data_IF_737480582956
#
_entry.id   IF_737480582956
#
_cell.length_a   1.000
_cell.length_b   1.000
_cell.length_c   1.000
_cell.angle_alpha   90.00
_cell.angle_beta   90.00
_cell.angle_gamma   90.00
#
_symmetry.space_group_name_H-M   'P 1'
#
loop_
_entity.id
_entity.type
_entity.pdbx_description
1 polymer ?
#
# COMPACT_ATOMS: atom_id res chain seq x y z
N UNK A 1 -6.29 -15.52 35.10
CA UNK A 1 -6.26 -16.54 34.01
C UNK A 1 -5.76 -15.92 32.34
N UNK A 2 -4.96 -16.40 32.62
CA UNK A 2 -3.86 -16.39 31.19
C UNK A 2 -4.20 -16.81 29.92
N UNK A 3 -4.53 -16.15 28.95
CA UNK A 3 -5.03 -16.33 28.02
C UNK A 3 -3.79 -17.76 27.23
N UNK A 4 -3.74 -18.53 26.80
CA UNK A 4 -2.88 -19.41 26.02
C UNK A 4 -1.96 -19.67 24.27
N UNK A 5 -3.37 -18.42 24.43
CA UNK A 5 -3.68 -17.82 22.97
C UNK A 5 -3.10 -16.35 22.97
N UNK A 6 -2.39 -15.87 23.99
CA UNK A 6 -2.24 -14.52 23.59
C UNK A 6 -0.47 -15.22 22.85
N UNK A 7 -0.34 -14.70 21.98
CA UNK A 7 1.53 -14.62 21.21
C UNK A 7 1.80 -13.46 22.12
N UNK A 8 2.54 -13.98 23.29
CA UNK A 8 3.00 -13.09 24.20
C UNK A 8 4.79 -12.62 23.79
N UNK A 9 4.90 -13.46 22.50
CA UNK A 9 6.58 -13.13 21.42
C UNK A 9 6.52 -12.71 20.36
N UNK A 10 5.55 -11.71 19.82
CA UNK A 10 5.74 -11.62 18.38
C UNK A 10 7.35 -11.14 18.07
N UNK A 11 7.91 -11.59 17.20
CA UNK A 11 9.63 -11.24 17.24
C UNK A 11 9.28 -9.83 16.20
N UNK A 12 9.94 -8.98 16.53
CA UNK A 12 9.83 -7.41 16.14
C UNK A 12 10.12 -7.55 14.54
N UNK A 13 10.53 -8.55 13.99
CA UNK A 13 10.95 -8.14 12.62
C UNK A 13 9.82 -9.18 11.66
N UNK A 14 9.07 -10.22 12.47
CA UNK A 14 7.28 -10.14 11.95
C UNK A 14 6.45 -9.05 12.18
N UNK A 15 6.61 -8.03 13.09
CA UNK A 15 5.63 -7.23 13.18
C UNK A 15 5.95 -6.20 12.02
N UNK A 16 7.12 -5.76 11.74
CA UNK A 16 7.71 -5.35 10.70
C UNK A 16 7.45 -5.35 9.07
N UNK A 17 7.26 -6.71 8.96
CA UNK A 17 6.76 -6.94 7.67
C UNK A 17 5.49 -7.18 7.74
N UNK A 18 4.64 -7.46 8.98
CA UNK A 18 3.34 -6.74 8.84
C UNK A 18 3.19 -5.91 8.89
N UNK A 19 3.40 -4.51 9.27
CA UNK A 19 3.33 -2.96 8.67
C UNK A 19 3.55 -2.28 7.68
N UNK A 20 4.68 -3.16 7.03
CA UNK A 20 5.05 -3.36 5.02
C UNK A 20 3.97 -3.65 4.38
N UNK A 21 3.32 -4.64 4.99
CA UNK A 21 2.57 -5.11 4.16
C UNK A 21 1.38 -4.66 3.87
N UNK A 22 1.36 -3.89 5.37
CA UNK A 22 -0.35 -3.35 5.56
C UNK A 22 0.17 -2.30 4.91
N UNK A 23 0.76 -1.23 4.82
CA UNK A 23 1.41 0.17 4.61
C UNK A 23 1.09 -0.01 2.69
N UNK A 24 1.54 -1.31 2.22
CA UNK A 24 1.93 -1.21 0.61
C UNK A 24 0.82 -1.89 -0.30
N UNK A 25 0.10 -3.00 0.98
CA UNK A 25 -1.01 -3.66 0.20
C UNK A 25 -2.39 -3.64 0.39
N UNK A 26 -2.42 -3.03 1.76
CA UNK A 26 -4.13 -3.35 2.29
C UNK A 26 -4.32 -2.16 2.93
N UNK A 27 -3.56 -0.85 2.93
CA UNK A 27 -4.43 0.43 2.65
C UNK A 27 -4.99 0.85 1.76
N UNK A 28 -6.52 0.56 1.59
CA UNK A 28 -7.51 0.96 0.77
C UNK A 28 -7.06 2.33 0.20
N UNK A 29 -7.46 2.41 -1.61
CA UNK A 29 -7.21 3.67 -2.21
C UNK A 29 -5.84 3.75 -2.24
N UNK A 30 -4.78 3.09 -2.14
CA UNK A 30 -3.20 3.56 -2.25
C UNK A 30 -2.64 2.28 -3.08
N UNK A 31 -1.73 2.70 -3.73
CA UNK A 31 -1.02 1.84 -4.94
C UNK A 31 0.68 1.71 -5.00
N UNK A 32 1.17 0.95 -4.42
CA UNK A 32 2.77 0.62 -4.35
C UNK A 32 2.50 -0.59 -5.55
N UNK A 33 3.63 -0.37 -6.62
CA UNK A 33 4.12 -1.70 -7.23
C UNK A 33 4.49 -2.62 -6.04
N UNK A 34 4.60 -4.35 -7.48
CA UNK A 34 5.11 -5.48 -6.32
C UNK A 34 6.83 -5.17 -5.60
N UNK A 35 7.79 -4.52 -7.04
CA UNK A 35 8.77 -4.25 -6.70
C UNK A 35 9.19 -2.80 -6.34
N UNK A 36 8.40 -2.27 -5.71
CA UNK A 36 8.26 -0.72 -5.26
C UNK A 36 9.14 -1.04 -3.69
N UNK A 37 9.78 -0.17 -2.93
CA UNK A 37 9.54 0.42 -1.68
C UNK A 37 8.83 1.29 -1.49
N UNK A 38 8.75 1.58 -0.12
CA UNK A 38 7.75 2.80 0.34
C UNK A 38 8.35 3.97 0.18
N UNK A 39 10.01 3.94 0.84
CA UNK A 39 10.71 5.17 0.82
C UNK A 39 11.86 5.25 -0.65
N UNK A 40 11.88 3.98 -1.31
CA UNK A 40 12.73 4.63 -2.50
C UNK A 40 13.57 3.33 -2.39
N UNK A 41 14.07 2.84 -1.33
CA UNK A 41 15.41 1.51 -1.53
C UNK A 41 14.91 1.30 -0.22
N UNK A 42 15.62 -0.38 -0.37
CA UNK A 42 15.87 -1.48 1.11
C UNK A 42 15.88 -0.96 2.75
N UNK A 43 16.73 -0.42 2.10
CA UNK A 43 17.37 0.36 3.15
C UNK A 43 16.88 1.22 4.34
N UNK A 44 16.28 2.44 3.20
CA UNK A 44 15.32 3.57 3.80
C UNK A 44 14.31 2.74 4.42
N UNK A 45 13.63 1.38 3.92
CA UNK A 45 12.18 1.15 4.40
C UNK A 45 12.56 0.50 5.32
N UNK A 46 13.51 0.02 5.74
CA UNK A 46 14.24 -0.72 7.13
C UNK A 46 14.14 0.24 8.16
N UNK A 47 14.94 1.44 7.74
CA UNK A 47 15.03 2.86 9.20
C UNK A 47 13.61 2.72 9.16
N UNK A 48 12.88 3.21 8.56
CA UNK A 48 11.40 3.60 8.70
C UNK A 48 10.17 2.75 9.27
N UNK A 49 10.72 1.64 9.31
CA UNK A 49 10.31 0.13 9.73
C UNK A 49 10.50 0.25 11.25
N UNK A 50 11.97 0.50 11.18
CA UNK A 50 12.64 0.10 13.07
C UNK A 50 11.80 1.53 13.58
N UNK A 51 11.87 3.03 12.86
CA UNK A 51 11.29 4.01 13.79
C UNK A 51 9.81 3.72 14.15
N UNK A 52 8.84 3.14 12.80
CA UNK A 52 7.43 2.66 13.21
C UNK A 52 7.23 1.30 14.11
N UNK A 53 8.29 0.53 14.37
CA UNK A 53 7.93 -0.78 15.22
C UNK A 53 9.57 -1.37 16.05
N UNK A 54 10.00 0.02 16.86
CA UNK A 54 11.12 -0.40 17.78
C UNK A 54 11.28 -2.07 17.86
N UNK A 55 12.33 -2.46 18.62
CA UNK A 55 12.16 -3.72 19.33
C UNK A 55 11.65 -3.79 20.50
N UNK A 56 10.99 -3.30 21.29
CA UNK A 56 10.47 -3.44 21.85
C UNK A 56 9.16 -2.97 22.17
N UNK A 57 8.20 -3.22 20.63
CA UNK A 57 7.08 -2.68 20.16
C UNK A 57 5.94 -3.78 20.66
N UNK A 58 4.98 -3.36 21.58
CA UNK A 58 4.15 -4.49 21.59
C UNK A 58 3.00 -5.04 20.71
N UNK A 59 2.24 -6.25 20.48
CA UNK A 59 1.38 -6.84 19.48
C UNK A 59 0.00 -5.78 18.69
N UNK A 60 0.03 -4.49 19.17
CA UNK A 60 -0.76 -3.70 18.82
C UNK A 60 -0.54 -2.66 17.61
N UNK A 61 1.42 -2.47 17.94
CA UNK A 61 2.21 -1.54 17.07
C UNK A 61 1.43 -1.31 15.78
N UNK A 62 0.63 -2.35 14.74
CA UNK A 62 0.12 -2.46 13.59
C UNK A 62 -0.79 -1.47 13.47
N UNK A 63 -1.68 -1.44 14.21
CA UNK A 63 -2.93 -0.87 14.29
C UNK A 63 -2.56 0.70 14.78
N UNK A 64 -1.55 0.80 15.54
CA UNK A 64 -1.06 2.28 15.80
C UNK A 64 -0.05 3.04 14.93
N UNK A 65 0.15 2.12 14.21
CA UNK A 65 0.82 3.11 12.95
C UNK A 65 -0.28 3.19 11.59
N UNK A 66 -1.36 2.47 11.83
CA UNK A 66 -2.33 2.81 11.05
C UNK A 66 -2.92 3.81 11.82
N UNK A 67 -3.26 4.18 12.69
CA UNK A 67 -4.04 5.21 13.18
C UNK A 67 -2.88 6.90 13.15
N UNK A 68 -1.38 6.41 13.38
CA UNK A 68 -0.57 7.33 13.19
C UNK A 68 -0.66 7.95 12.26
N UNK A 69 -0.41 7.02 10.85
CA UNK A 69 -0.59 7.43 9.36
C UNK A 69 -2.12 8.37 9.12
N UNK A 70 -3.15 8.20 9.53
CA UNK A 70 -4.59 8.75 9.76
C UNK A 70 -4.34 10.31 10.07
N UNK A 71 -3.63 10.31 11.59
CA UNK A 71 -3.87 10.85 12.03
C UNK A 71 -2.74 12.17 11.72
N UNK A 72 -1.17 11.99 11.07
CA UNK A 72 -0.70 12.47 10.30
C UNK A 72 -0.61 12.83 9.08
N UNK A 73 -1.72 12.28 8.27
CA UNK A 73 -2.03 12.68 6.89
C UNK A 73 -3.77 14.10 7.30
N UNK A 74 -4.30 13.36 8.52
CA UNK A 74 -5.05 14.79 8.97
C UNK A 74 -4.34 16.22 9.42
N UNK A 75 -3.29 15.68 10.19
CA UNK A 75 -3.12 17.03 10.77
C UNK A 75 -2.00 17.95 9.66
N UNK A 76 -1.33 16.96 8.56
CA UNK A 76 -1.01 18.07 7.77
C UNK A 76 -1.64 18.80 6.94
N UNK A 77 -3.34 19.11 6.70
CA UNK A 77 -4.35 19.53 6.54
C UNK A 77 -4.58 20.61 6.97
N UNK A 78 -4.90 20.46 8.90
CA UNK A 78 -4.92 21.25 9.64
C UNK A 78 -3.25 22.36 10.05
N UNK A 79 -2.32 21.54 9.48
CA UNK A 79 -0.87 22.52 9.92
C UNK A 79 -0.47 23.35 8.90
N UNK A 80 -1.40 22.88 7.20
CA UNK A 80 -0.87 23.58 6.11
C UNK A 80 -0.47 25.32 6.32
N UNK A 81 -1.27 25.86 7.02
CA UNK A 81 -0.97 27.45 6.89
C UNK A 81 0.30 27.81 7.80
N UNK A 82 0.93 26.52 8.54
CA UNK A 82 2.37 26.66 9.10
C UNK A 82 3.10 26.71 8.05
N UNK A 83 3.23 26.44 6.81
CA UNK A 83 4.29 26.46 5.65
C UNK A 83 4.52 27.97 4.87
N UNK A 84 3.42 28.75 4.85
CA UNK A 84 3.50 29.93 4.90
C UNK A 84 3.85 30.75 5.55
N UNK A 85 4.34 30.37 7.34
CA UNK A 85 4.33 31.48 7.83
C UNK A 85 5.84 30.65 8.88
N UNK A 86 6.19 29.78 8.50
CA UNK A 86 7.34 28.94 9.27
C UNK A 86 8.25 27.89 8.53
N UNK A 87 9.36 27.49 9.31
CA UNK A 87 10.29 26.94 8.28
C UNK A 87 9.45 25.52 8.26
N UNK A 88 10.01 24.72 7.17
CA UNK A 88 9.10 23.65 6.93
C UNK A 88 9.87 21.93 8.20
N UNK A 89 11.00 22.13 8.74
CA UNK A 89 10.76 21.36 9.66
C UNK A 89 10.02 21.82 11.08
N UNK A 90 9.78 22.98 11.63
CA UNK A 90 8.42 23.25 12.11
C UNK A 90 7.36 22.56 12.05
N UNK A 91 7.01 22.80 10.60
CA UNK A 91 5.70 22.40 9.91
C UNK A 91 5.85 20.41 10.45
N UNK A 92 7.25 20.14 10.19
CA UNK A 92 7.12 18.51 10.00
C UNK A 92 7.31 18.24 11.54
N UNK A 93 7.74 18.39 12.64
CA UNK A 93 7.74 18.52 14.20
C UNK A 93 6.28 18.85 14.59
N UNK A 94 5.51 19.57 14.56
CA UNK A 94 4.46 19.78 14.43
C UNK A 94 3.65 18.44 14.40
N UNK A 95 3.27 18.12 13.08
CA UNK A 95 2.66 17.04 12.27
C UNK A 95 3.19 15.94 12.54
N UNK A 96 4.03 15.64 13.01
CA UNK A 96 4.68 14.17 13.62
C UNK A 96 4.28 14.19 15.49
N UNK A 97 4.46 15.11 16.08
CA UNK A 97 3.54 15.17 17.36
C UNK A 97 2.41 15.11 17.35
N UNK A 98 1.62 15.79 16.40
CA UNK A 98 -0.04 15.44 16.26
C UNK A 98 -0.45 14.02 15.75
N UNK A 99 0.39 13.63 14.97
CA UNK A 99 0.39 11.89 14.57
C UNK A 99 0.75 11.21 15.80
N UNK A 100 1.67 11.19 16.74
CA UNK A 100 2.19 10.22 17.72
C UNK A 100 1.22 10.30 19.01
N UNK A 101 0.08 11.39 18.84
CA UNK A 101 -0.26 11.55 20.19
C UNK A 101 -1.74 10.23 20.09
N UNK A 102 -1.36 10.03 21.50
CA UNK A 102 -2.46 8.80 22.04
C UNK A 102 -1.75 7.43 20.82
N UNK A 103 -0.59 7.70 20.43
CA UNK A 103 -0.25 6.03 19.93
C UNK A 103 1.74 5.93 20.86
N UNK A 104 1.70 4.68 20.27
CA UNK A 104 3.19 3.99 20.59
C UNK A 104 4.04 4.22 19.63
N UNK A 105 3.71 4.64 18.41
CA UNK A 105 4.50 5.20 17.26
C UNK A 105 5.26 6.04 17.78
N UNK A 106 6.94 6.15 17.59
CA UNK A 106 7.83 7.29 17.53
C UNK A 106 8.95 7.30 16.54
N UNK A 107 8.61 8.40 16.05
CA UNK A 107 9.43 8.76 14.25
C UNK A 107 9.36 9.68 13.75
N UNK A 108 11.00 10.23 13.87
CA UNK A 108 11.33 11.50 13.10
C UNK A 108 10.63 12.23 12.02
N UNK A 109 11.02 13.10 12.79
CA UNK A 109 9.73 14.37 11.15
C UNK A 109 10.15 13.93 10.28
N UNK A 110 11.75 13.63 9.68
CA UNK A 110 11.97 13.59 8.31
C UNK A 110 11.64 11.95 7.61
N UNK A 111 11.56 11.32 8.80
CA UNK A 111 10.70 9.74 8.03
C UNK A 111 9.35 10.39 8.20
N UNK A 112 8.46 10.77 9.14
CA UNK A 112 7.34 11.14 8.67
C UNK A 112 6.96 11.99 7.46
N UNK A 113 7.76 13.05 6.93
CA UNK A 113 7.79 13.93 5.49
C UNK A 113 7.48 12.58 4.71
N UNK A 114 8.65 11.68 4.78
CA UNK A 114 9.15 10.93 3.61
C UNK A 114 7.79 9.69 3.63
N UNK A 115 7.50 9.39 4.59
CA UNK A 115 6.34 8.20 4.98
C UNK A 115 4.93 8.68 4.05
N UNK A 116 4.27 9.97 4.50
CA UNK A 116 3.66 10.87 3.88
C UNK A 116 3.14 11.21 2.37
N UNK A 117 4.46 12.03 2.16
CA UNK A 117 5.07 11.98 0.71
C UNK A 117 5.23 10.62 0.01
N UNK A 118 5.48 9.72 0.55
CA UNK A 118 5.17 8.42 -0.23
C UNK A 118 3.61 8.22 -0.50
N UNK A 119 2.98 8.27 0.64
CA UNK A 119 1.52 7.97 0.47
C UNK A 119 0.80 8.74 -0.22
N UNK A 120 0.96 9.95 -0.65
CA UNK A 120 0.18 10.98 -1.26
C UNK A 120 0.71 10.41 -2.79
N UNK A 121 1.67 10.36 -2.95
CA UNK A 121 2.67 9.78 -4.54
C UNK A 121 1.77 8.52 -4.55
N UNK A 122 1.64 7.48 -3.79
CA UNK A 122 1.03 6.07 -3.83
C UNK A 122 -0.58 6.42 -3.77
N UNK A 123 -1.07 7.46 -3.21
CA UNK A 123 -2.70 7.67 -4.08
C UNK A 123 -2.60 8.23 -5.58
N UNK A 124 -1.85 8.75 -5.59
CA UNK A 124 -2.26 9.48 -6.65
C UNK A 124 -1.83 8.68 -8.21
N UNK A 125 -0.67 7.51 -7.63
CA UNK A 125 -0.85 5.98 -8.71
C UNK A 125 -1.84 5.31 -8.62
N UNK A 126 -3.01 5.30 -7.52
CA UNK A 126 -4.02 4.64 -7.40
C UNK A 126 -5.01 4.81 -8.46
N UNK A 127 -5.47 6.36 -8.21
CA UNK A 127 -5.81 7.36 -8.95
C UNK A 127 -6.11 7.16 -10.53
N UNK A 128 -4.36 7.32 -10.84
CA UNK A 128 -4.01 6.91 -12.32
C UNK A 128 -4.21 5.49 -12.87
N UNK A 129 -4.02 4.68 -12.17
CA UNK A 129 -3.92 3.20 -12.33
C UNK A 129 -5.90 2.58 -12.28
N UNK A 130 -6.64 2.86 -11.69
CA UNK A 130 -7.70 2.78 -11.55
C UNK A 130 -8.96 3.68 -12.58
N UNK A 131 -8.33 4.82 -12.88
CA UNK A 131 -9.19 5.44 -14.34
C UNK A 131 -8.27 4.82 -15.84
N UNK A 132 -6.97 4.32 -15.46
CA UNK A 132 -6.73 3.32 -16.87
C UNK A 132 -7.31 2.42 -16.88
N UNK A 133 -7.99 1.52 -15.85
CA UNK A 133 -8.58 0.07 -15.93
C UNK A 133 -9.90 -0.12 -16.37
N UNK A 134 -10.38 0.89 -15.21
CA UNK A 134 -12.08 0.96 -15.18
C UNK A 134 -12.43 2.67 -15.95
N UNK A 135 -13.19 3.00 -17.14
CA UNK A 135 -13.51 3.79 -17.56
C UNK A 135 -14.33 4.37 -17.17
N UNK A 136 -15.09 4.19 -16.27
CA UNK A 136 -16.12 5.26 -15.61
C UNK A 136 -15.42 4.98 -13.92
N UNK A 137 -14.16 4.99 -13.77
CA UNK A 137 -13.96 5.17 -12.34
C UNK A 137 -13.98 7.03 -11.89
N UNK A 138 -14.65 7.20 -11.05
CA UNK A 138 -15.17 8.31 -10.16
C UNK A 138 -14.50 8.06 -8.86
N UNK A 139 -13.26 8.95 -8.51
CA UNK A 139 -12.40 9.13 -6.97
C UNK A 139 -13.53 9.49 -6.20
N UNK A 140 -14.96 9.94 -6.22
CA UNK A 140 -15.53 10.41 -4.93
C UNK A 140 -16.68 8.98 -4.11
N UNK A 141 -16.45 8.02 -5.25
CA UNK A 141 -17.44 7.01 -5.39
C UNK A 141 -16.97 5.99 -4.48
N UNK A 142 -15.18 5.87 -4.63
CA UNK A 142 -14.83 5.07 -4.28
C UNK A 142 -13.36 5.36 -2.91
N UNK A 143 -13.93 6.47 -2.33
CA UNK A 143 -13.31 7.26 -1.36
C UNK A 143 -13.77 6.88 0.12
N UNK A 144 -12.88 6.23 0.92
CA UNK A 144 -13.48 5.78 1.91
C UNK A 144 -13.25 7.42 3.56
N UNK A 145 -13.95 7.50 4.44
CA UNK A 145 -13.76 8.05 5.42
C UNK A 145 -12.50 7.09 6.13
N UNK A 146 -11.00 7.95 6.39
CA UNK A 146 -10.04 7.52 6.13
C UNK A 146 -8.82 7.88 5.60
N UNK A 147 -7.61 7.01 5.70
CA UNK A 147 -6.64 7.85 5.29
C UNK A 147 -6.74 8.19 3.34
N UNK A 148 -7.66 7.46 2.68
CA UNK A 148 -7.45 7.94 1.44
C UNK A 148 -8.40 8.76 1.32
N UNK A 149 -9.23 9.40 1.81
CA UNK A 149 -9.66 10.68 1.94
C UNK A 149 -8.97 11.89 2.32
N UNK A 150 -8.12 11.43 3.48
CA UNK A 150 -7.03 12.54 4.10
C UNK A 150 -5.53 12.64 3.45
N UNK A 151 -5.35 11.74 2.29
CA UNK A 151 -4.81 11.71 1.22
C UNK A 151 -4.97 12.18 -0.24
N UNK A 152 -6.43 12.40 -0.50
CA UNK A 152 -6.64 12.74 -1.56
C UNK A 152 -6.69 14.22 -1.39
N UNK A 153 -7.01 15.02 -0.04
CA UNK A 153 -7.43 16.12 0.16
C UNK A 153 -6.13 16.66 -0.08
N UNK A 154 -4.92 16.61 0.30
CA UNK A 154 -3.26 16.73 0.52
C UNK A 154 -3.10 16.95 -0.83
N UNK A 155 -3.28 15.71 -1.66
CA UNK A 155 -3.01 15.48 -3.20
C UNK A 155 -3.31 16.95 -3.92
N UNK A 156 -4.76 17.49 -3.77
CA UNK A 156 -5.46 18.08 -4.66
C UNK A 156 -5.03 19.52 -4.05
N UNK A 157 -4.33 19.66 -2.97
CA UNK A 157 -4.08 20.86 -2.51
C UNK A 157 -2.50 20.98 -2.92
N UNK A 158 -1.96 20.10 -2.71
CA UNK A 158 -0.81 19.52 -3.63
C UNK A 158 -0.37 20.19 -4.89
N UNK A 159 -1.81 19.87 -5.72
CA UNK A 159 -2.05 19.87 -7.12
C UNK A 159 -2.55 21.10 -7.79
N UNK A 160 -3.27 21.69 -6.63
CA UNK A 160 -4.09 23.11 -7.12
C UNK A 160 -2.34 24.05 -6.64
N UNK A 161 -1.64 23.77 -6.21
CA UNK A 161 -0.24 24.48 -6.22
C UNK A 161 0.07 25.16 -7.53
N UNK A 162 0.54 26.80 -7.68
CA UNK A 162 1.03 27.04 -9.24
C UNK A 162 2.20 26.85 -9.66
N UNK A 163 2.91 26.30 -7.94
CA UNK A 163 4.24 25.69 -8.74
C UNK A 163 4.37 24.47 -7.46
N UNK A 164 4.09 23.03 -8.00
CA UNK A 164 4.46 22.39 -6.79
C UNK A 164 6.12 22.33 -6.20
N UNK A 165 6.83 22.73 -7.27
CA UNK A 165 8.08 22.57 -6.56
C UNK A 165 8.70 23.45 -5.69
N UNK A 166 7.51 24.54 -5.16
CA UNK A 166 7.98 25.55 -4.21
C UNK A 166 7.88 24.63 -2.60
N UNK A 167 7.00 23.67 -3.07
CA UNK A 167 6.79 22.61 -2.15
C UNK A 167 7.33 21.04 -1.65
N UNK A 168 8.46 21.18 -2.87
CA UNK A 168 9.41 20.09 -3.32
C UNK A 168 10.34 20.53 -2.62
N UNK A 169 11.26 19.40 -2.20
CA UNK A 169 12.50 19.39 -1.62
C UNK A 169 12.35 19.24 0.19
N UNK A 170 12.54 20.23 1.07
CA UNK A 170 12.65 20.59 2.66
C UNK A 170 11.28 20.19 2.87
N UNK A 171 9.82 20.41 2.26
CA UNK A 171 8.79 20.10 2.67
C UNK A 171 8.27 18.81 2.38
N UNK A 172 8.06 18.82 0.97
CA UNK A 172 7.94 16.97 0.26
C UNK A 172 9.25 16.76 -0.49
N UNK A 173 9.26 15.53 -0.40
CA UNK A 173 10.60 15.22 -0.78
C UNK A 173 10.17 15.28 -2.56
N UNK A 174 9.28 14.35 -3.43
CA UNK A 174 8.47 14.69 -4.74
C UNK A 174 7.17 13.75 -4.37
N UNK A 175 5.85 14.57 -4.10
CA UNK A 175 4.81 13.87 -4.17
C UNK A 175 4.10 13.48 -4.69
N UNK A 176 4.57 14.24 -6.24
CA UNK A 176 3.91 13.62 -7.38
C UNK A 176 4.52 12.91 -7.47
N UNK A 177 3.97 12.20 -9.12
CA UNK A 177 4.42 11.18 -9.96
C UNK A 177 5.01 11.66 -10.67
N UNK A 178 6.02 11.62 -11.86
CA UNK A 178 6.95 11.81 -12.59
C UNK A 178 5.92 11.63 -13.91
N UNK A 179 6.22 12.07 -14.99
CA UNK A 179 5.71 11.80 -16.37
C UNK A 179 6.30 10.67 -17.08
N UNK A 180 7.56 10.35 -16.39
CA UNK A 180 7.99 9.04 -16.87
C UNK A 180 6.51 8.02 -16.56
N UNK A 181 6.93 8.16 -15.18
CA UNK A 181 6.07 7.16 -14.44
C UNK A 181 4.44 7.37 -14.38
N UNK A 182 3.78 8.14 -14.48
CA UNK A 182 2.81 8.00 -15.27
C UNK A 182 2.45 7.39 -16.42
N UNK A 183 3.26 7.24 -16.94
CA UNK A 183 3.56 6.15 -18.54
C UNK A 183 3.35 5.22 -18.44
N UNK A 184 4.35 4.78 -17.42
CA UNK A 184 4.81 3.81 -17.17
C UNK A 184 3.80 2.86 -16.39
N UNK A 185 2.86 3.43 -15.20
CA UNK A 185 1.91 2.94 -14.73
C UNK A 185 0.79 2.98 -15.92
N UNK A 186 0.36 3.53 -16.10
CA UNK A 186 -0.89 3.35 -17.64
C UNK A 186 -0.50 2.32 -18.84
N UNK A 187 0.72 2.45 -18.80
CA UNK A 187 1.30 1.30 -20.15
C UNK A 187 0.92 -0.49 -19.56
N UNK A 188 1.27 -0.25 -18.08
CA UNK A 188 0.92 -1.52 -17.10
C UNK A 188 -0.44 -2.27 -16.68
N UNK A 189 -1.07 -0.87 -16.13
CA UNK A 189 -2.33 -1.11 -16.01
C UNK A 189 -3.24 -1.91 -17.53
N UNK A 190 -2.98 -1.31 -18.55
CA UNK A 190 -3.73 -1.85 -19.90
C UNK A 190 -3.36 -3.22 -20.18
N UNK A 191 -1.69 -3.76 -19.38
CA UNK A 191 -0.94 -4.68 -19.72
C UNK A 191 -2.39 -5.99 -18.55
N UNK A 192 -2.72 -6.15 -17.25
CA UNK A 192 -3.15 -6.72 -16.46
C UNK A 192 -4.41 -6.56 -16.37
N UNK A 193 -5.36 -6.21 -17.64
CA UNK A 193 -6.46 -6.14 -17.23
C UNK A 193 -7.33 -5.91 -15.92
N UNK A 194 -8.84 -5.67 -15.98
CA UNK A 194 -9.89 -6.20 -14.72
C UNK A 194 -9.20 -7.40 -14.46
N UNK A 195 -8.50 -7.90 -13.46
CA UNK A 195 -8.19 -8.93 -12.74
C UNK A 195 -8.75 -10.18 -13.44
N UNK A 196 -7.87 -11.05 -14.34
CA UNK A 196 -8.13 -12.14 -14.38
C UNK A 196 -8.55 -12.79 -13.21
N UNK A 197 -10.20 -12.88 -13.35
CA UNK A 197 -10.92 -13.46 -12.78
C UNK A 197 -10.32 -15.11 -12.27
N UNK A 198 -9.44 -15.76 -11.84
CA UNK A 198 -9.40 -17.09 -11.32
C UNK A 198 -10.69 -17.61 -11.09
N UNK A 199 -11.90 -17.53 -12.17
CA UNK A 199 -12.70 -18.50 -11.64
C UNK A 199 -12.64 -19.70 -10.82
N UNK A 200 -12.99 -19.55 -9.37
CA UNK A 200 -12.58 -20.95 -8.65
C UNK A 200 -13.03 -22.18 -9.07
N UNK A 201 -13.58 -22.07 -10.37
CA UNK A 201 -13.71 -23.25 -11.41
C UNK A 201 -12.43 -23.71 -12.19
N UNK A 202 -11.44 -24.21 -11.52
CA UNK A 202 -10.71 -25.16 -11.77
C UNK A 202 -10.05 -26.06 -10.98
N UNK A 203 -10.93 -26.74 -10.20
CA UNK A 203 -10.62 -28.09 -9.40
C UNK A 203 -11.78 -29.05 -9.75
N UNK A 204 -11.26 -29.55 -10.87
CA UNK A 204 -12.55 -30.62 -11.00
C UNK A 204 -12.08 -31.59 -12.31
N UNK A 205 -10.59 -31.52 -13.15
CA UNK A 205 -10.59 -32.44 -14.36
C UNK A 205 -9.04 -32.64 -13.86
N UNK A 206 -9.11 -33.60 -13.45
CA UNK A 206 -8.08 -34.72 -13.33
C UNK A 206 -7.99 -35.63 -12.38
N UNK A 207 -9.29 -36.87 -12.30
CA UNK A 207 -9.75 -37.90 -11.77
C UNK A 207 -11.02 -38.17 -11.55
N UNK A 208 -11.29 -38.17 -13.19
CA UNK A 208 -11.94 -39.12 -13.73
C UNK A 208 -11.32 -39.78 -15.21
N UNK A 209 -10.99 -40.30 -15.03
CA UNK A 209 -10.51 -41.44 -16.32
C UNK A 209 -10.09 -42.34 -15.51
N UNK A 210 -10.89 -43.31 -14.84
CA UNK A 210 -11.08 -44.77 -14.52
C UNK A 210 -12.62 -44.89 -14.42
N UNK A 211 -12.98 -45.83 -15.31
CA UNK A 211 -14.02 -46.81 -15.52
C UNK A 211 -14.53 -46.12 -17.02
N UNK A 212 -14.57 -46.53 -18.14
CA UNK A 212 -15.47 -47.08 -18.82
C UNK A 212 -14.77 -47.59 -19.98
N UNK A 213 -14.09 -48.56 -20.58
CA UNK A 213 -14.07 -48.85 -21.88
C UNK A 213 -15.01 -49.70 -21.93
N UNK A 214 -15.87 -49.95 -23.12
CA UNK A 214 -16.41 -50.93 -23.18
C UNK A 214 -16.15 -52.00 -24.55
N UNK A 215 -16.29 -53.20 -24.04
CA UNK A 215 -15.83 -53.76 -24.90
C UNK A 215 -15.68 -53.87 -26.32
N UNK A 216 -14.46 -54.73 -27.27
CA UNK A 216 -14.99 -55.16 -28.37
C UNK A 216 -14.21 -56.04 -28.90
N UNK A 217 -13.88 -57.37 -28.93
CA UNK A 217 -13.69 -58.46 -29.48
C UNK A 217 -13.44 -58.23 -30.97
N UNK A 218 -11.50 -58.94 -31.38
CA UNK A 218 -12.01 -59.63 -32.41
C UNK A 218 -10.57 -60.61 -32.80
N UNK A 219 -10.71 -61.56 -32.84
CA UNK A 219 -10.00 -62.90 -34.04
C UNK A 219 -8.24 -62.69 -34.20
N UNK A 220 -7.75 -63.57 -33.66
CA UNK A 220 -6.74 -64.06 -33.71
C UNK A 220 -6.84 -65.87 -34.43
N UNK A 221 -7.14 -66.06 -35.91
CA UNK A 221 -6.96 -67.69 -36.37
C UNK A 221 -5.35 -67.16 -36.41
N UNK A 222 -5.23 -68.63 -36.53
CA UNK A 222 -3.85 -69.79 -36.56
C UNK A 222 -3.02 -69.28 -37.62
N UNK A 223 -2.02 -70.21 -37.31
CA UNK A 223 -1.50 -71.16 -38.33
C UNK A 223 -0.65 -72.55 -38.11
N UNK A 224 -1.19 -73.15 -38.69
CA UNK A 224 -0.53 -74.64 -38.74
C UNK A 224 0.55 -74.75 -38.72
N UNK A 225 1.19 -75.91 -37.27
CA UNK A 225 1.68 -77.26 -37.77
C UNK A 225 1.82 -78.17 -36.75
#
# INVERSE_FOLDING_TARGET
MDDPFRDHDRNPSSLRMEIEDRIRTRLHGFYFAASDTILGSKHNDKALLQELCPDDSGNNITSDVINYILRTLVACGRQWHMLDALDPLRFWKSVTSMGEKNSNVRIGPMYTRNLITALVRARQRYILRQGAIYPNFRVEDDLKPGSDTAAQALLERIMGLGDPTQFSGDIFMNPLCSDLEKRDLLKHAVQYGPVKQISSKRKAWRHHVAKNSPCEADNYTNPTS
#
